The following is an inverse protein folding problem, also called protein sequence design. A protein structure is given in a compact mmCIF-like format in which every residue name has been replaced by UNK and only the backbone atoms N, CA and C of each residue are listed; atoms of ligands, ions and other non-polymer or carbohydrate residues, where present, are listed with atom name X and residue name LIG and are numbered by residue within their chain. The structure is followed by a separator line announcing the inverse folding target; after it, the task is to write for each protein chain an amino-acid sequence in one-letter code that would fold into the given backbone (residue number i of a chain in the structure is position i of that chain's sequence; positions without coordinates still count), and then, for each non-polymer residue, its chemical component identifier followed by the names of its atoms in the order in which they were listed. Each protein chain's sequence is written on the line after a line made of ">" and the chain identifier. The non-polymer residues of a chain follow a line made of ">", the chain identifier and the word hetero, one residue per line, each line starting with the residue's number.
data_IF_521848050169
#
_entry.id   IF_521848050169
#
_cell.length_a   1.000
_cell.length_b   1.000
_cell.length_c   1.000
_cell.angle_alpha   90.00
_cell.angle_beta   90.00
_cell.angle_gamma   90.00
#
_symmetry.space_group_name_H-M   'P 1'
#
loop_
_entity.id
_entity.type
_entity.pdbx_description
1 polymer ?
#
# COMPACT_ATOMS: atom_id res chain seq x y z
N UNK A 1 -4.36 -4.63 -14.24
CA UNK A 1 -4.03 -3.96 -15.63
C UNK A 1 -3.68 -2.76 -16.16
N UNK A 2 -2.94 -2.08 -16.68
CA UNK A 2 -1.90 -0.70 -15.97
C UNK A 2 -3.22 0.21 -16.77
N UNK A 3 -3.41 1.20 -15.88
CA UNK A 3 -4.00 2.80 -16.67
C UNK A 3 -3.42 3.39 -16.15
N UNK A 4 -2.60 4.19 -17.55
CA UNK A 4 -2.02 5.30 -17.27
C UNK A 4 -2.96 6.92 -17.13
N UNK A 5 -2.11 7.86 -16.80
CA UNK A 5 -2.35 9.37 -16.49
C UNK A 5 -1.49 9.93 -16.94
N UNK A 6 -2.03 11.24 -17.87
CA UNK A 6 -1.02 12.22 -17.73
C UNK A 6 -1.45 13.90 -17.40
N UNK A 7 -0.54 14.29 -16.92
CA UNK A 7 -1.50 15.98 -16.42
C UNK A 7 -2.52 15.62 -15.28
N UNK A 8 -2.23 14.63 -14.48
CA UNK A 8 -3.50 14.36 -13.75
C UNK A 8 -3.48 15.32 -12.61
N UNK A 9 -4.73 15.66 -12.32
CA UNK A 9 -4.96 16.66 -11.04
C UNK A 9 -4.43 15.37 -9.91
N UNK A 10 -4.11 15.85 -8.93
CA UNK A 10 -3.58 15.13 -7.42
C UNK A 10 -5.13 15.69 -6.53
N UNK A 11 -5.91 16.28 -6.45
CA UNK A 11 -6.38 17.08 -5.57
C UNK A 11 -7.37 16.03 -4.95
N UNK A 12 -7.69 15.25 -5.67
CA UNK A 12 -8.35 14.02 -4.99
C UNK A 12 -7.68 12.87 -4.73
N UNK A 13 -6.50 12.57 -4.32
CA UNK A 13 -5.09 11.83 -3.92
C UNK A 13 -4.41 11.97 -2.97
N UNK A 14 -4.78 13.12 -2.36
CA UNK A 14 -4.16 13.87 -1.04
C UNK A 14 -5.11 13.78 -0.20
N UNK A 15 -5.00 13.70 1.03
CA UNK A 15 -5.63 14.51 2.34
C UNK A 15 -5.78 16.02 2.57
N UNK A 16 -4.85 16.20 1.85
CA UNK A 16 -5.03 17.84 2.37
C UNK A 16 -5.80 18.75 1.24
N UNK A 17 -6.10 17.51 0.19
CA UNK A 17 -7.20 18.33 -1.32
C UNK A 17 -6.61 19.57 -1.74
N UNK A 18 -4.78 19.42 -2.12
CA UNK A 18 -4.08 20.23 -3.03
C UNK A 18 -4.34 20.19 -3.85
N UNK A 19 -4.32 21.22 -4.79
CA UNK A 19 -4.42 21.32 -6.46
C UNK A 19 -3.03 21.03 -6.81
N UNK A 20 -2.13 20.15 -7.02
CA UNK A 20 -0.82 19.78 -7.77
C UNK A 20 -1.31 18.63 -8.71
N UNK A 21 -0.51 18.75 -9.90
CA UNK A 21 -0.87 17.89 -11.34
C UNK A 21 0.68 16.53 -10.96
N UNK A 22 0.71 15.47 -11.51
CA UNK A 22 1.52 14.30 -11.60
C UNK A 22 1.65 14.79 -13.65
N UNK A 23 2.52 14.58 -13.49
CA UNK A 23 3.53 14.16 -14.95
C UNK A 23 3.15 13.29 -15.66
N UNK A 24 2.65 11.91 -14.71
CA UNK A 24 2.25 10.93 -14.83
C UNK A 24 2.13 10.33 -13.99
N UNK A 25 0.83 9.09 -13.68
CA UNK A 25 0.38 8.15 -13.07
C UNK A 25 -0.55 7.32 -13.74
N UNK A 26 0.15 5.97 -13.10
CA UNK A 26 -0.10 4.36 -13.19
C UNK A 26 -0.55 3.65 -11.84
N UNK A 27 -1.75 3.50 -12.38
CA UNK A 27 -2.76 2.38 -11.89
C UNK A 27 -2.15 1.25 -11.65
N UNK A 28 -1.46 0.06 -11.16
CA UNK A 28 -1.60 -1.30 -11.32
C UNK A 28 -2.18 -1.83 -10.14
N UNK A 29 -2.25 -3.17 -10.52
CA UNK A 29 -2.95 -4.54 -9.75
C UNK A 29 -2.36 -5.40 -9.53
N UNK A 30 -1.07 -6.14 -10.70
CA UNK A 30 -0.40 -7.04 -10.38
C UNK A 30 1.00 -6.95 -10.35
N UNK A 31 1.72 -7.76 -9.99
CA UNK A 31 3.20 -8.09 -10.44
C UNK A 31 3.63 -8.10 -11.57
N UNK A 32 2.82 -8.67 -12.18
CA UNK A 32 2.99 -7.94 -13.82
C UNK A 32 3.14 -7.11 -14.58
N UNK A 33 2.28 -6.25 -14.20
CA UNK A 33 1.79 -4.67 -14.32
C UNK A 33 3.06 -3.66 -13.53
N UNK A 34 3.70 -4.51 -12.89
CA UNK A 34 4.93 -3.66 -12.00
C UNK A 34 6.63 -4.04 -13.15
N UNK A 35 6.61 -5.29 -13.18
CA UNK A 35 7.55 -5.70 -14.33
C UNK A 35 6.98 -5.13 -15.94
N UNK A 36 5.94 -4.92 -16.10
CA UNK A 36 5.58 -3.93 -17.45
C UNK A 36 6.42 -2.59 -17.71
N UNK A 37 5.90 -1.86 -16.31
CA UNK A 37 6.21 -0.71 -16.26
C UNK A 37 7.60 -0.23 -15.63
N UNK A 38 8.39 -1.30 -15.26
CA UNK A 38 10.07 -1.01 -15.30
C UNK A 38 10.37 -2.02 -15.73
N UNK A 39 10.58 -3.05 -16.65
CA UNK A 39 11.07 -3.65 -17.46
C UNK A 39 11.31 -3.24 -18.67
N UNK A 40 11.38 -1.41 -18.91
CA UNK A 40 11.86 -0.26 -20.06
C UNK A 40 13.15 0.10 -19.10
N UNK A 41 13.32 -0.24 -18.06
CA UNK A 41 14.37 0.89 -17.06
C UNK A 41 13.32 1.53 -16.53
N UNK A 42 14.36 2.18 -15.27
CA UNK A 42 13.58 2.59 -13.81
C UNK A 42 13.86 3.98 -14.31
N UNK A 43 12.52 4.34 -14.13
CA UNK A 43 12.72 6.27 -14.73
C UNK A 43 13.24 7.14 -13.58
N UNK A 44 13.68 8.30 -13.96
CA UNK A 44 14.51 9.35 -13.11
C UNK A 44 14.11 9.61 -11.94
N UNK A 45 12.59 9.70 -12.31
CA UNK A 45 11.90 10.20 -11.09
C UNK A 45 10.79 9.81 -10.94
N UNK A 46 10.30 8.84 -9.84
CA UNK A 46 9.06 8.01 -10.10
C UNK A 46 8.89 7.87 -8.43
N UNK A 47 7.80 7.73 -7.69
CA UNK A 47 7.67 7.17 -6.27
C UNK A 47 6.36 6.32 -6.20
N UNK A 48 5.79 5.46 -5.06
CA UNK A 48 4.60 5.25 -4.57
C UNK A 48 3.54 6.68 -4.01
N UNK A 49 2.52 6.49 -4.39
CA UNK A 49 1.00 7.21 -4.18
C UNK A 49 0.02 6.43 -3.81
N UNK A 50 0.27 6.18 -2.78
CA UNK A 50 -0.86 5.08 -1.59
C UNK A 50 -2.17 6.05 -1.68
N UNK A 51 -2.51 5.90 -0.48
CA UNK A 51 -4.12 6.92 -0.28
C UNK A 51 -3.73 8.50 0.44
N UNK A 52 -2.37 8.91 0.02
CA UNK A 52 -1.92 10.36 -0.49
C UNK A 52 -2.45 11.05 1.08
N UNK A 53 -2.32 10.24 1.89
CA UNK A 53 -3.17 10.47 3.68
C UNK A 53 -1.29 11.23 4.40
N UNK A 54 -0.70 10.49 4.36
CA UNK A 54 0.91 11.41 5.02
C UNK A 54 1.96 11.88 3.82
N UNK A 55 1.21 12.74 2.42
CA UNK A 55 1.87 13.56 1.73
C UNK A 55 1.57 15.00 1.47
N UNK A 56 2.27 15.72 1.07
CA UNK A 56 2.30 17.02 1.07
C UNK A 56 2.97 17.55 -0.06
N UNK A 57 2.11 17.57 -1.53
CA UNK A 57 2.40 17.94 -2.75
C UNK A 57 2.49 19.64 -2.74
N UNK A 58 3.98 20.14 -2.48
CA UNK A 58 3.67 21.65 -2.47
C UNK A 58 4.19 22.29 -3.95
N UNK A 59 4.47 21.61 -4.92
CA UNK A 59 4.40 21.58 -6.57
C UNK A 59 3.71 20.80 -7.11
N UNK A 60 3.77 20.83 -8.44
CA UNK A 60 3.62 19.60 -9.59
C UNK A 60 4.75 18.63 -9.45
N UNK A 61 4.01 17.11 -9.75
CA UNK A 61 5.17 16.47 -9.39
C UNK A 61 5.83 16.08 -11.08
N UNK A 62 6.81 16.65 -11.53
CA UNK A 62 7.45 16.07 -12.66
C UNK A 62 7.79 14.65 -12.76
N UNK A 63 7.48 13.54 -12.85
CA UNK A 63 7.63 12.54 -13.14
C UNK A 63 6.86 10.93 -12.77
N UNK A 64 6.84 10.01 -12.52
CA UNK A 64 5.71 8.99 -12.35
C UNK A 64 5.38 8.79 -10.90
N UNK A 65 4.11 8.86 -10.78
CA UNK A 65 3.67 8.03 -9.69
C UNK A 65 2.60 7.09 -9.94
N UNK A 66 2.97 5.88 -8.92
CA UNK A 66 2.50 4.55 -8.89
C UNK A 66 1.37 4.33 -8.04
N UNK A 67 0.81 4.31 -8.39
CA UNK A 67 -0.83 3.49 -7.42
C UNK A 67 -1.29 2.46 -7.12
N UNK A 68 -1.25 1.69 -6.25
CA UNK A 68 -1.61 0.30 -5.41
C UNK A 68 -3.40 0.24 -5.96
N UNK A 69 -3.93 -0.22 -6.83
CA UNK A 69 -5.16 -0.52 -6.58
C UNK A 69 -5.94 -1.74 -6.55
N UNK A 70 -5.42 -2.51 -6.60
CA UNK A 70 -5.84 -4.18 -6.19
C UNK A 70 -6.55 -4.22 -4.85
N UNK A 71 -7.63 -4.76 -4.32
CA UNK A 71 -8.43 -4.77 -2.87
C UNK A 71 -8.75 -6.04 -2.96
N UNK A 72 -7.72 -6.66 -3.18
CA UNK A 72 -8.26 -8.84 -2.36
C UNK A 72 -8.07 -8.71 -0.92
N UNK A 73 -8.48 -9.11 -0.28
CA UNK A 73 -9.00 -9.78 0.57
C UNK A 73 -8.49 -11.20 0.80
N UNK A 74 -7.78 -12.18 1.11
CA UNK A 74 -8.09 -13.60 1.34
C UNK A 74 -7.32 -14.13 2.38
N UNK A 75 -8.16 -14.98 3.07
CA UNK A 75 -7.66 -15.71 3.75
C UNK A 75 -6.85 -17.27 3.54
N UNK A 76 -5.73 -16.81 4.44
CA UNK A 76 -5.02 -18.80 3.58
C UNK A 76 -4.91 -19.93 4.24
N UNK A 77 -4.93 -19.37 5.77
CA UNK A 77 -5.38 -20.63 6.69
C UNK A 77 -5.09 -20.16 7.89
N UNK A 78 -5.04 -21.34 8.73
CA UNK A 78 -4.60 -21.21 10.37
C UNK A 78 -4.22 -22.18 10.81
N UNK A 79 -3.26 -21.57 11.80
CA UNK A 79 -1.84 -22.30 12.36
C UNK A 79 -1.72 -21.54 13.65
N UNK A 80 -2.33 -22.95 14.69
CA UNK A 80 -2.17 -22.60 16.57
C UNK A 80 -2.79 -21.39 16.90
N UNK A 81 -3.94 -21.49 16.41
CA UNK A 81 -4.99 -20.79 16.93
C UNK A 81 -4.64 -18.96 16.28
N UNK A 82 -3.66 -18.98 15.18
CA UNK A 82 -3.58 -17.88 15.00
C UNK A 82 -4.14 -17.86 13.11
N UNK A 83 -4.98 -16.80 12.94
CA UNK A 83 -5.51 -17.01 11.29
C UNK A 83 -4.61 -15.87 10.65
N UNK A 84 -4.00 -16.49 9.09
CA UNK A 84 -3.10 -15.88 7.97
C UNK A 84 -4.03 -15.39 6.86
N UNK A 85 -4.26 -13.78 7.02
CA UNK A 85 -4.82 -13.19 6.22
C UNK A 85 -3.94 -12.42 4.83
N UNK A 86 -4.23 -12.77 3.59
CA UNK A 86 -3.56 -11.37 3.02
C UNK A 86 -4.17 -10.54 2.21
N UNK A 87 -3.76 -9.27 2.56
CA UNK A 87 -4.59 -7.99 1.72
C UNK A 87 -3.67 -7.44 0.42
N UNK A 88 -4.40 -7.01 -0.39
CA UNK A 88 -3.17 -6.31 -1.47
C UNK A 88 -3.14 -5.12 -0.64
N UNK A 89 -2.14 -4.28 -1.43
CA UNK A 89 -1.55 -3.09 -1.14
C UNK A 89 -2.49 -1.78 -1.62
N UNK A 90 -3.53 -2.08 -2.67
CA UNK A 90 -4.94 -0.87 -2.76
C UNK A 90 -6.00 -0.82 -2.00
N UNK A 91 -5.85 -2.52 -0.61
CA UNK A 91 -7.06 -2.12 0.00
C UNK A 91 -7.15 -1.04 1.18
N UNK A 92 -7.60 -0.35 1.37
CA UNK A 92 -8.06 0.33 2.44
C UNK A 92 -8.22 0.16 3.69
N UNK A 93 -7.44 0.54 4.62
CA UNK A 93 -6.90 -0.19 6.17
C UNK A 93 -8.19 -0.72 6.66
N UNK A 94 -9.03 0.30 6.75
CA UNK A 94 -10.59 0.20 7.79
C UNK A 94 -11.53 -1.17 6.92
N UNK A 95 -11.24 -0.48 5.70
CA UNK A 95 -11.80 -1.87 5.06
C UNK A 95 -11.65 -3.22 5.58
N UNK A 96 -9.92 -3.69 5.67
CA UNK A 96 -9.61 -4.70 6.03
C UNK A 96 -9.54 -4.80 7.65
N UNK A 97 -9.78 -4.21 8.27
CA UNK A 97 -10.01 -4.14 9.81
C UNK A 97 -11.42 -4.46 9.77
N UNK A 98 -12.71 -3.79 9.28
CA UNK A 98 -13.39 -4.06 9.14
C UNK A 98 -14.63 -5.55 8.53
N UNK A 99 -13.62 -5.94 7.94
CA UNK A 99 -13.56 -7.49 6.99
C UNK A 99 -12.75 -8.38 8.15
N UNK A 100 -12.11 -8.27 9.04
CA UNK A 100 -11.59 -8.97 10.21
C UNK A 100 -12.48 -8.73 11.24
N UNK A 101 -13.24 -8.03 11.25
CA UNK A 101 -13.58 -7.94 13.00
C UNK A 101 -15.48 -8.63 12.77
N UNK A 102 -15.69 -8.73 11.54
CA UNK A 102 -16.80 -9.63 10.69
C UNK A 102 -16.93 -10.84 10.71
N UNK A 103 -15.65 -11.68 10.71
CA UNK A 103 -15.28 -12.81 10.85
C UNK A 103 -14.96 -13.25 12.04
N UNK A 104 -14.99 -12.80 13.29
CA UNK A 104 -14.29 -12.50 14.62
C UNK A 104 -13.29 -12.97 15.04
N UNK A 105 -12.20 -12.61 13.59
CA UNK A 105 -10.55 -12.03 14.07
C UNK A 105 -10.70 -10.70 14.68
N UNK A 106 -9.37 -11.18 15.59
CA UNK A 106 -8.59 -9.99 16.97
C UNK A 106 -7.42 -9.77 16.17
N UNK A 107 -6.90 -8.42 16.66
CA UNK A 107 -5.88 -8.33 16.72
C UNK A 107 -5.19 -6.69 16.20
N UNK A 108 -6.16 -6.20 15.02
CA UNK A 108 -5.95 -4.91 14.22
C UNK A 108 -7.46 -4.03 14.28
N UNK A 109 -8.28 -4.71 15.28
CA UNK A 109 -9.60 -3.79 15.82
C UNK A 109 -9.41 -2.34 16.01
N UNK A 110 -8.23 -2.31 17.16
CA UNK A 110 -7.76 -1.05 17.82
C UNK A 110 -7.11 -0.30 16.48
N UNK A 111 -7.11 -0.08 15.72
CA UNK A 111 -6.49 0.39 14.21
C UNK A 111 -7.38 0.63 13.57
N UNK A 112 -8.68 0.61 13.38
CA UNK A 112 -9.93 1.31 13.02
C UNK A 112 -9.94 2.50 12.81
N UNK A 113 -10.44 3.30 11.42
CA UNK A 113 -10.54 4.77 11.59
C UNK A 113 -9.13 5.13 11.03
N UNK A 114 -7.78 4.24 11.35
CA UNK A 114 -6.61 4.86 10.26
C UNK A 114 -6.69 5.10 9.23
N UNK A 115 -6.22 6.25 8.58
CA UNK A 115 -6.68 6.92 7.01
C UNK A 115 -5.40 6.11 6.34
N UNK A 116 -5.94 5.25 5.08
CA UNK A 116 -4.61 4.96 4.08
C UNK A 116 -5.21 3.53 3.91
N UNK A 117 -3.89 2.61 3.09
CA UNK A 117 -3.87 1.42 2.55
C UNK A 117 -2.95 0.96 3.19
N UNK A 118 -3.22 -0.79 3.27
CA UNK A 118 -2.97 -1.95 3.70
C UNK A 118 -1.02 -1.71 3.23
N UNK A 119 -0.85 -1.48 2.13
CA UNK A 119 0.27 -1.42 1.46
C UNK A 119 1.56 -0.48 2.14
N UNK A 120 0.00 0.71 2.56
CA UNK A 120 1.39 1.89 3.30
C UNK A 120 1.39 1.23 4.68
N UNK A 121 0.71 0.51 5.57
CA UNK A 121 0.09 0.08 6.97
C UNK A 121 1.99 -0.04 7.53
N UNK A 122 3.06 -0.67 6.87
CA UNK A 122 4.08 -1.53 7.19
C UNK A 122 5.15 -0.27 7.35
N UNK A 123 5.19 0.78 6.08
CA UNK A 123 5.83 1.31 5.68
C UNK A 123 6.19 2.38 7.05
N UNK A 124 4.69 2.98 7.51
CA UNK A 124 4.07 3.99 8.38
C UNK A 124 4.42 3.47 9.87
N UNK A 125 4.39 2.54 10.01
CA UNK A 125 4.21 1.68 11.19
C UNK A 125 3.19 1.90 12.38
N UNK A 126 1.76 2.11 11.27
CA UNK A 126 0.65 2.70 11.81
C UNK A 126 0.26 2.33 13.09
N UNK A 127 -0.03 2.77 13.96
CA UNK A 127 -0.58 2.23 15.74
C UNK A 127 -1.61 3.52 16.20
N UNK A 128 -2.42 2.72 17.02
CA UNK A 128 -3.30 3.43 17.68
C UNK A 128 -3.32 2.90 19.08
N UNK A 129 -4.39 3.44 20.40
CA UNK A 129 -4.44 2.57 21.47
C UNK A 129 -3.20 1.63 21.85
N UNK A 130 -1.99 1.95 22.13
CA UNK A 130 -1.02 0.85 22.04
C UNK A 130 -0.91 0.09 21.45
N UNK A 131 -1.83 -0.42 19.93
CA UNK A 131 -1.49 -1.21 19.06
C UNK A 131 -0.62 -0.75 17.86
N UNK A 132 0.67 -1.51 17.15
CA UNK A 132 0.69 -0.71 16.39
C UNK A 132 0.85 -1.99 15.11
N UNK A 133 0.68 -1.97 13.66
CA UNK A 133 0.60 -2.68 12.75
C UNK A 133 1.57 -3.70 12.27
N UNK A 134 2.53 -3.62 13.28
CA UNK A 134 3.90 -4.67 13.26
C UNK A 134 3.38 -5.64 14.16
N UNK A 135 2.50 -5.70 15.09
CA UNK A 135 2.66 -6.42 16.01
C UNK A 135 1.18 -7.49 14.96
N UNK A 136 0.44 -7.35 14.30
CA UNK A 136 -0.03 -7.81 13.55
C UNK A 136 0.28 -8.49 12.19
N UNK A 137 1.33 -7.96 11.09
CA UNK A 137 1.81 -8.09 9.98
C UNK A 137 3.10 -9.40 10.56
N UNK A 138 3.04 -10.19 10.07
CA UNK A 138 3.87 -11.54 9.81
C UNK A 138 5.07 -11.20 8.98
N UNK A 139 4.27 -10.62 7.83
CA UNK A 139 5.25 -10.60 6.03
C UNK A 139 5.25 -9.69 5.24
N UNK A 140 5.37 -9.00 5.02
CA UNK A 140 5.36 -8.29 3.69
C UNK A 140 6.06 -8.14 2.15
N UNK A 141 5.38 -8.30 1.38
CA UNK A 141 5.52 -8.77 -0.23
C UNK A 141 5.70 -7.51 -0.84
N UNK A 142 6.94 -7.22 -0.88
CA UNK A 142 7.91 -6.41 -1.90
C UNK A 142 8.15 -6.42 -3.38
N UNK A 143 8.03 -5.54 -4.55
CA UNK A 143 8.78 -5.31 -5.42
C UNK A 143 9.93 -4.73 -5.55
N UNK A 144 10.97 -5.51 -5.41
CA UNK A 144 12.38 -4.77 -6.39
C UNK A 144 12.66 -4.27 -7.21
N UNK A 145 12.57 -3.02 -7.71
CA UNK A 145 12.67 -2.03 -8.67
C UNK A 145 14.01 -2.38 -9.49
N UNK A 146 15.04 -2.58 -8.51
CA UNK A 146 16.54 -2.77 -8.92
C UNK A 146 16.27 -3.69 -9.87
N UNK A 147 16.27 -5.16 -9.31
CA UNK A 147 16.08 -6.42 -9.94
C UNK A 147 14.92 -7.17 -10.51
N UNK A 148 14.05 -6.37 -10.46
CA UNK A 148 12.97 -6.39 -10.80
C UNK A 148 12.36 -7.70 -10.69
N UNK A 149 12.42 -8.25 -9.24
CA UNK A 149 11.83 -9.10 -8.55
C UNK A 149 11.03 -9.10 -7.57
N UNK A 150 10.13 -9.88 -7.05
CA UNK A 150 9.60 -9.74 -5.78
C UNK A 150 10.16 -10.18 -4.67
N UNK A 151 10.21 -9.79 -3.62
CA UNK A 151 10.63 -10.70 -2.30
C UNK A 151 9.72 -10.58 -1.01
N UNK A 152 10.00 -11.40 0.08
CA UNK A 152 9.36 -11.62 1.10
C UNK A 152 10.16 -11.22 2.19
N UNK A 153 9.89 -10.22 3.05
CA UNK A 153 10.34 -9.32 4.27
C UNK A 153 9.62 -9.58 5.17
N UNK A 154 10.03 -10.93 6.34
CA UNK A 154 9.16 -11.03 7.90
C UNK A 154 9.45 -9.76 8.96
N UNK A 155 8.35 -9.44 9.72
CA UNK A 155 8.58 -8.27 10.41
C UNK A 155 9.57 -8.54 11.24
N UNK A 156 9.97 -10.06 11.88
CA UNK A 156 11.23 -10.38 12.77
C UNK A 156 12.06 -9.51 12.47
N UNK A 157 12.52 -9.28 10.81
CA UNK A 157 13.72 -8.95 10.67
C UNK A 157 13.99 -7.26 10.43
N UNK A 158 12.58 -6.88 10.23
CA UNK A 158 12.93 -5.00 10.67
C UNK A 158 12.55 -4.17 11.71
N UNK A 159 13.17 -5.13 12.96
CA UNK A 159 12.36 -4.35 14.24
C UNK A 159 14.24 -4.18 15.19
N UNK A 160 15.09 -4.25 13.85
CA UNK A 160 16.78 -4.51 14.56
C UNK A 160 17.44 -3.19 13.81
#
# INVERSE_FOLDING_TARGET
>A
MIREFHQTSLRGRNSFGVEQHAARLAEFETEEDLHAIFGGGIPDRWSVLSGGNNILFTQDYDGLLLTPVSQRIALLGEEGGTVHVRADAGVEWDDLVEWAVQRGLWGIENLSLIPGKAGAAPVQNIGAYGCEAKDAIERVHMFCVENCKCMTLSLIHISE
#
